data_IF_167530706939
#
_entry.id   IF_167530706939
#
_cell.length_a   1.000
_cell.length_b   1.000
_cell.length_c   1.000
_cell.angle_alpha   90.00
_cell.angle_beta   90.00
_cell.angle_gamma   90.00
#
_symmetry.space_group_name_H-M   'P 1'
#
loop_
_entity.id
_entity.type
_entity.pdbx_description
1 polymer ?
#
# COMPACT_ATOMS: atom_id res chain seq x y z
N UNK A 1 5.02 10.58 -3.56
CA UNK A 1 3.60 10.07 -3.10
C UNK A 1 3.34 9.78 -1.71
N UNK A 2 2.90 9.68 -0.72
CA UNK A 2 2.27 8.81 0.39
C UNK A 2 0.74 8.90 0.77
N UNK A 3 0.85 7.64 1.35
CA UNK A 3 -0.86 6.93 1.37
C UNK A 3 -0.24 6.52 2.82
N UNK A 4 -1.43 6.74 3.63
CA UNK A 4 -1.40 6.64 4.86
C UNK A 4 -2.76 5.63 4.67
N UNK A 5 -2.53 4.33 5.58
CA UNK A 5 -3.53 3.13 5.80
C UNK A 5 -3.48 2.78 7.06
N UNK A 6 -4.73 1.93 7.60
CA UNK A 6 -4.79 1.14 8.56
C UNK A 6 -3.39 -0.08 9.10
N UNK A 7 -2.77 -0.17 9.68
CA UNK A 7 -2.00 -1.49 9.89
C UNK A 7 -3.35 -2.45 9.80
N UNK A 8 -3.15 -3.38 9.13
CA UNK A 8 -3.64 -4.84 9.90
C UNK A 8 -3.59 -5.15 10.86
N UNK A 9 -4.46 -6.21 11.56
CA UNK A 9 -4.40 -6.26 12.58
C UNK A 9 -3.17 -7.95 12.33
N UNK A 10 -1.95 -8.16 12.97
CA UNK A 10 -1.12 -8.88 12.61
C UNK A 10 -1.72 -10.01 13.65
N UNK A 11 -1.65 -11.45 13.94
CA UNK A 11 -1.92 -12.23 14.76
C UNK A 11 -0.38 -12.85 15.43
N UNK A 12 0.81 -12.27 14.75
CA UNK A 12 2.05 -12.63 14.55
C UNK A 12 3.40 -12.13 14.26
N UNK A 13 4.11 -11.38 15.07
CA UNK A 13 5.38 -10.30 14.37
C UNK A 13 6.00 -10.93 13.07
N UNK A 14 5.59 -12.82 12.60
CA UNK A 14 5.76 -13.23 11.45
C UNK A 14 5.45 -12.69 10.22
N UNK A 15 4.10 -12.48 10.45
CA UNK A 15 3.09 -11.83 9.36
C UNK A 15 3.05 -10.48 9.09
N UNK A 16 3.60 -9.48 9.89
CA UNK A 16 3.86 -7.87 10.29
C UNK A 16 5.31 -8.05 9.49
N UNK A 17 6.42 -8.77 9.56
CA UNK A 17 7.19 -8.70 8.69
C UNK A 17 7.12 -9.29 7.30
N UNK A 18 6.14 -10.18 7.04
CA UNK A 18 6.10 -10.77 5.78
C UNK A 18 5.16 -9.59 5.30
N UNK A 19 4.34 -8.78 5.48
CA UNK A 19 3.54 -7.61 5.01
C UNK A 19 4.59 -6.61 4.75
N UNK A 20 5.71 -6.24 5.42
CA UNK A 20 6.55 -5.25 5.32
C UNK A 20 7.11 -5.59 4.06
N UNK A 21 8.22 -6.30 3.81
CA UNK A 21 8.59 -7.81 3.06
C UNK A 21 8.13 -7.35 1.27
N UNK A 22 6.32 -7.34 1.61
CA UNK A 22 5.79 -7.43 0.63
C UNK A 22 5.30 -5.59 -0.24
N UNK A 23 5.41 -4.88 1.08
CA UNK A 23 5.29 -3.35 0.59
C UNK A 23 6.79 -3.18 0.12
N UNK A 24 8.00 -3.70 0.33
CA UNK A 24 9.34 -3.04 -0.08
C UNK A 24 9.74 -4.01 -1.20
N UNK A 25 8.78 -5.23 -2.09
CA UNK A 25 8.90 -5.36 -3.43
C UNK A 25 8.22 -4.61 -3.81
N UNK A 26 7.19 -3.64 -4.14
CA UNK A 26 6.87 -2.65 -5.00
C UNK A 26 7.97 -1.61 -5.70
N UNK A 27 8.06 -1.79 -6.58
CA UNK A 27 9.25 -0.55 -7.57
C UNK A 27 9.31 0.51 -6.95
N UNK A 28 7.94 0.95 -6.97
CA UNK A 28 7.81 2.81 -6.49
C UNK A 28 8.09 2.50 -4.88
N UNK A 29 8.61 1.44 -4.39
CA UNK A 29 8.80 1.78 -3.13
C UNK A 29 9.78 2.55 -2.67
N UNK A 30 9.50 3.53 -1.45
CA UNK A 30 10.15 4.36 -1.14
C UNK A 30 10.96 4.10 0.08
N UNK A 31 9.58 4.12 1.09
CA UNK A 31 9.60 3.66 2.53
C UNK A 31 8.15 3.73 2.66
N UNK A 32 8.57 2.88 4.49
CA UNK A 32 7.28 2.83 5.50
C UNK A 32 7.66 3.21 6.61
N UNK A 33 6.46 4.36 7.23
CA UNK A 33 6.94 4.66 8.61
C UNK A 33 5.40 4.22 9.16
N UNK A 34 5.87 3.58 10.94
CA UNK A 34 4.73 2.87 11.72
C UNK A 34 4.16 3.92 12.24
N UNK A 35 2.95 4.79 12.27
CA UNK A 35 2.14 5.78 13.14
C UNK A 35 1.55 4.89 14.16
N UNK A 36 2.03 4.03 14.94
CA UNK A 36 0.92 3.82 16.08
C UNK A 36 -0.13 1.87 15.51
N UNK A 37 -1.19 2.61 15.00
CA UNK A 37 -2.51 2.09 14.14
C UNK A 37 -2.47 1.98 12.98
N UNK A 38 -1.45 2.72 12.25
CA UNK A 38 -1.43 2.94 10.64
C UNK A 38 -0.10 2.63 10.17
N UNK A 39 0.24 2.62 8.77
CA UNK A 39 1.44 2.75 8.07
C UNK A 39 1.07 3.94 7.11
N UNK A 40 2.39 4.89 7.38
CA UNK A 40 2.56 5.72 6.11
C UNK A 40 3.64 5.00 5.12
N UNK A 41 2.80 4.67 4.00
CA UNK A 41 3.55 4.26 2.71
C UNK A 41 4.35 5.59 2.48
N UNK A 42 5.21 5.50 1.81
CA UNK A 42 5.90 6.74 0.87
C UNK A 42 6.15 5.54 -0.57
N UNK A 43 5.72 6.08 -2.07
CA UNK A 43 6.15 5.93 -3.46
C UNK A 43 6.66 6.50 -3.82
N UNK A 44 7.71 6.78 -4.89
CA UNK A 44 7.91 7.55 -5.48
C UNK A 44 6.85 7.60 -6.84
N UNK A 45 6.77 8.76 -6.87
CA UNK A 45 5.95 9.26 -7.94
C UNK A 45 6.04 9.77 -9.67
N UNK A 46 7.57 9.45 -9.49
CA UNK A 46 8.34 9.26 -10.92
C UNK A 46 8.43 7.72 -11.71
N UNK A 47 8.34 6.91 -10.57
CA UNK A 47 8.14 5.40 -10.76
C UNK A 47 6.84 4.86 -10.63
N UNK A 48 6.17 5.33 -9.76
CA UNK A 48 4.80 4.28 -9.94
C UNK A 48 3.94 4.33 -10.74
N UNK A 49 3.64 3.27 -11.60
CA UNK A 49 3.31 2.51 -12.71
C UNK A 49 1.53 1.76 -11.86
N UNK A 50 0.33 1.39 -12.97
CA UNK A 50 -0.61 1.02 -13.04
C UNK A 50 -0.25 -0.44 -12.08
N UNK A 51 0.92 -1.54 -12.32
CA UNK A 51 0.92 -2.14 -11.92
C UNK A 51 1.59 -2.38 -10.52
N UNK A 52 2.58 -0.98 -9.72
CA UNK A 52 2.20 -0.75 -8.13
C UNK A 52 1.23 -0.81 -7.92
N UNK A 53 0.44 0.09 -8.20
CA UNK A 53 -0.99 0.43 -7.74
C UNK A 53 -1.61 -1.47 -7.42
N UNK A 54 -1.83 -1.99 -8.46
CA UNK A 54 -2.41 -3.75 -8.73
C UNK A 54 -2.36 -4.16 -7.92
N UNK A 55 -0.92 -4.17 -7.47
CA UNK A 55 0.07 -5.24 -6.49
C UNK A 55 -0.64 -4.37 -5.08
N UNK A 56 -0.32 -3.12 -4.80
CA UNK A 56 -0.92 -2.96 -3.53
C UNK A 56 -2.21 -3.58 -3.23
N UNK A 57 -3.13 -3.18 -4.45
CA UNK A 57 -4.12 -3.46 -4.26
C UNK A 57 -4.89 -5.07 -3.40
N UNK A 58 -4.14 -5.52 -4.33
CA UNK A 58 -3.97 -7.32 -3.89
C UNK A 58 -3.75 -7.42 -2.73
N UNK A 59 -2.10 -6.51 -2.45
CA UNK A 59 -2.18 -6.68 -0.93
C UNK A 59 -2.72 -6.07 0.39
N UNK A 60 -3.87 -5.07 -0.03
CA UNK A 60 -4.85 -4.54 1.16
C UNK A 60 -6.00 -5.54 1.13
N UNK A 61 -6.22 -6.42 0.00
CA UNK A 61 -7.19 -7.59 -0.44
C UNK A 61 -6.86 -8.46 1.09
N UNK A 62 -5.87 -9.19 0.79
CA UNK A 62 -4.79 -10.32 1.03
C UNK A 62 -4.96 -10.04 2.83
N UNK A 63 -4.47 -8.98 2.84
CA UNK A 63 -4.29 -8.32 4.29
C UNK A 63 -5.53 -8.24 4.77
N UNK A 64 -6.64 -7.76 4.60
CA UNK A 64 -8.00 -7.24 5.22
C UNK A 64 -7.80 -5.78 5.48
N UNK A 65 -7.05 -4.94 4.74
CA UNK A 65 -6.77 -3.59 4.88
C UNK A 65 -7.77 -2.92 4.23
N UNK A 66 -8.36 -1.63 4.67
CA UNK A 66 -9.29 -0.60 4.22
C UNK A 66 -8.58 -0.41 2.62
N UNK A 67 -9.43 -0.21 1.88
CA UNK A 67 -9.02 0.38 0.07
C UNK A 67 -9.35 1.58 -0.12
N UNK A 68 -9.99 1.79 0.81
CA UNK A 68 -10.35 3.67 0.18
C UNK A 68 -8.97 4.50 0.27
N UNK A 69 -7.84 4.88 0.78
CA UNK A 69 -6.72 5.07 0.75
C UNK A 69 -6.18 4.82 -0.81
N UNK A 70 -6.09 3.66 -1.20
CA UNK A 70 -5.88 3.16 -2.06
C UNK A 70 -6.91 3.78 -3.54
N UNK A 71 -7.73 4.05 -3.35
CA UNK A 71 -9.26 4.16 -4.25
C UNK A 71 -9.12 5.66 -4.53
N UNK A 72 -8.72 6.29 -3.37
CA UNK A 72 -8.00 7.62 -3.45
C UNK A 72 -6.63 8.40 -4.60
N UNK A 73 -5.97 7.04 -4.24
CA UNK A 73 -4.71 7.08 -5.43
C UNK A 73 -5.08 7.13 -6.93
N UNK A 74 -5.94 5.81 -6.83
CA UNK A 74 -6.30 5.76 -8.31
C UNK A 74 -7.09 7.04 -8.95
N UNK A 75 -7.65 7.70 -8.32
CA UNK A 75 -8.26 8.89 -9.03
C UNK A 75 -7.63 10.01 -9.35
N UNK A 76 -6.45 10.17 -8.00
CA UNK A 76 -5.29 11.28 -8.16
C UNK A 76 -4.17 10.67 -9.05
N UNK A 77 -4.00 9.55 -9.42
CA UNK A 77 -3.33 9.25 -10.84
C UNK A 77 -3.80 9.16 -12.08
N UNK A 78 -5.23 9.67 -11.63
CA UNK A 78 -6.04 9.65 -13.48
C UNK A 78 -6.55 8.45 -13.74
N UNK A 79 -6.33 7.42 -13.14
CA UNK A 79 -6.50 6.06 -13.51
C UNK A 79 -8.25 5.99 -13.29
N UNK A 80 -8.92 5.97 -14.57
CA UNK A 80 -10.67 6.38 -14.80
C UNK A 80 -10.87 4.77 -15.15
N UNK A 81 -11.59 3.72 -14.45
CA UNK A 81 -11.63 2.29 -15.18
C UNK A 81 -11.03 0.94 -14.32
N UNK A 82 -10.97 1.36 -13.23
CA UNK A 82 -11.19 -0.01 -12.37
C UNK A 82 -12.68 -0.81 -12.19
N UNK A 83 -12.92 -1.38 -12.90
CA UNK A 83 -14.23 -2.43 -13.06
C UNK A 83 -13.66 -3.77 -12.41
#
# INVERSE_FOLDING_TARGET
MKILFQAPSFSDTKKEKAFLKSLSALQAYVGVTEMGSHYLLELDSETIEFESIRQLSILFDRWKIDRSPLESLFQMMGIEGYE
#
